data_IF_327050613248
#
_entry.id   IF_327050613248
#
_cell.length_a   1.000
_cell.length_b   1.000
_cell.length_c   1.000
_cell.angle_alpha   90.00
_cell.angle_beta   90.00
_cell.angle_gamma   90.00
#
_symmetry.space_group_name_H-M   'P 1'
#
loop_
_entity.id
_entity.type
_entity.pdbx_description
1 polymer ?
#
# COMPACT_ATOMS: atom_id res chain seq x y z
N UNK A 1 -17.36 -11.24 -2.94
CA UNK A 1 -16.17 -10.96 -3.60
C UNK A 1 -15.30 -11.30 -3.18
N UNK A 2 -14.84 -10.91 -1.81
CA UNK A 2 -14.08 -11.51 -0.66
C UNK A 2 -13.86 -12.98 -0.17
N UNK A 3 -14.68 -13.08 0.10
CA UNK A 3 -15.23 -14.73 0.87
C UNK A 3 -14.89 -15.69 -0.50
N UNK A 4 -15.83 -15.14 -1.05
CA UNK A 4 -16.10 -16.20 -2.29
C UNK A 4 -14.81 -15.98 -3.76
N UNK A 5 -14.04 -15.07 -3.34
CA UNK A 5 -12.88 -15.09 -5.15
C UNK A 5 -11.79 -15.18 -4.09
N UNK A 6 -11.56 -15.01 -3.02
CA UNK A 6 -9.90 -14.34 -2.27
C UNK A 6 -10.46 -15.79 -0.75
N UNK A 7 -11.29 -15.71 -0.42
CA UNK A 7 -11.26 -16.68 0.96
C UNK A 7 -11.16 -15.74 1.72
N UNK A 8 -11.20 -14.54 1.98
CA UNK A 8 -11.13 -13.50 2.98
C UNK A 8 -12.60 -13.43 3.81
N UNK A 9 -12.58 -13.18 5.21
CA UNK A 9 -13.92 -13.16 5.96
C UNK A 9 -13.58 -11.70 6.59
N UNK A 10 -14.71 -10.69 6.40
CA UNK A 10 -14.31 -9.42 6.90
C UNK A 10 -15.66 -9.09 7.37
N UNK A 11 -15.75 -7.92 8.22
CA UNK A 11 -17.49 -7.07 8.68
C UNK A 11 -17.43 -6.52 7.95
N UNK A 12 -18.51 -5.80 7.77
CA UNK A 12 -18.73 -4.19 6.91
C UNK A 12 -18.07 -3.36 7.63
N UNK A 13 -17.60 -3.12 8.65
CA UNK A 13 -17.05 -2.29 9.59
C UNK A 13 -15.26 -2.38 9.04
N UNK A 14 -15.25 -3.37 8.92
CA UNK A 14 -13.86 -3.61 8.22
C UNK A 14 -13.50 -3.09 7.02
N UNK A 15 -14.37 -2.80 6.33
CA UNK A 15 -14.70 -2.15 4.77
C UNK A 15 -14.75 -0.69 4.67
N UNK A 16 -13.69 -0.38 3.84
CA UNK A 16 -14.01 1.29 3.76
C UNK A 16 -14.51 1.71 1.67
N UNK A 17 -14.98 2.36 1.71
CA UNK A 17 -14.81 2.53 -0.09
C UNK A 17 -14.20 3.74 -0.41
N UNK A 18 -13.50 3.87 -1.28
CA UNK A 18 -12.75 5.14 -1.66
C UNK A 18 -12.80 5.35 -2.99
N UNK A 19 -13.15 6.68 -3.50
CA UNK A 19 -12.89 7.14 -4.95
C UNK A 19 -11.48 6.48 -5.75
N UNK A 20 -11.39 5.39 -5.46
CA UNK A 20 -10.90 4.39 -6.44
C UNK A 20 -8.88 3.79 -5.41
N UNK A 21 -8.97 2.71 -6.19
CA UNK A 21 -7.84 2.21 -5.07
C UNK A 21 -6.17 3.08 -4.27
N UNK A 22 -6.23 3.93 -5.51
CA UNK A 22 -4.60 4.73 -5.54
C UNK A 22 -5.19 5.58 -4.08
N UNK A 23 -6.40 6.84 -3.82
CA UNK A 23 -6.46 6.88 -2.41
C UNK A 23 -6.91 5.79 -1.29
N UNK A 24 -7.36 4.58 -1.58
CA UNK A 24 -7.24 3.76 -0.72
C UNK A 24 -5.76 3.37 -0.23
N UNK A 25 -4.48 3.51 -1.14
CA UNK A 25 -3.64 2.98 -0.45
C UNK A 25 -2.68 4.11 0.27
N UNK A 26 -3.31 5.23 -0.51
CA UNK A 26 -2.42 6.35 -0.15
C UNK A 26 -2.62 6.84 1.52
N UNK A 27 -4.05 6.53 1.90
CA UNK A 27 -4.62 6.42 3.04
C UNK A 27 -3.59 5.48 4.00
N UNK A 28 -3.91 4.09 3.83
CA UNK A 28 -3.20 3.35 4.55
C UNK A 28 -2.07 3.51 4.49
N UNK A 29 -1.07 4.13 3.74
CA UNK A 29 0.36 4.83 3.49
C UNK A 29 0.58 5.51 4.49
N UNK A 30 -0.06 6.51 4.52
CA UNK A 30 -0.57 7.93 5.86
C UNK A 30 -0.78 7.44 7.04
N UNK A 31 -1.65 6.19 7.29
CA UNK A 31 -1.87 6.16 8.59
C UNK A 31 -0.64 5.09 9.28
N UNK A 32 0.08 4.01 8.14
CA UNK A 32 0.77 3.06 8.52
C UNK A 32 2.08 3.88 8.62
N UNK A 33 2.88 4.67 8.07
CA UNK A 33 4.04 4.86 8.46
C UNK A 33 4.31 6.29 8.51
N UNK A 34 5.23 6.83 9.32
CA UNK A 34 5.60 8.12 10.05
C UNK A 34 7.12 8.14 9.89
N UNK A 35 7.62 9.59 10.27
CA UNK A 35 8.78 10.29 9.87
C UNK A 35 10.05 9.30 10.44
N UNK A 36 10.95 8.75 9.70
CA UNK A 36 11.73 8.13 10.21
C UNK A 36 11.67 6.67 9.81
N UNK A 37 10.48 5.93 9.62
CA UNK A 37 9.94 4.85 8.80
C UNK A 37 10.90 4.52 7.43
N UNK A 38 10.90 3.30 7.28
CA UNK A 38 11.33 2.84 6.23
C UNK A 38 10.61 2.22 5.56
N UNK A 39 9.78 2.05 4.22
CA UNK A 39 8.68 1.26 3.88
C UNK A 39 9.29 0.30 2.05
N UNK A 40 9.87 -0.81 2.27
CA UNK A 40 9.62 -1.70 1.40
C UNK A 40 9.20 -1.89 0.11
N UNK A 41 9.80 -1.55 -1.29
CA UNK A 41 9.18 -1.14 -2.67
C UNK A 41 10.34 -2.50 -3.69
N UNK A 42 9.50 -3.42 -3.63
CA UNK A 42 9.64 -4.58 -4.97
C UNK A 42 9.99 -3.66 -6.39
N UNK A 43 10.76 -3.81 -7.45
CA UNK A 43 11.04 -3.32 -8.39
C UNK A 43 10.86 -4.25 -9.18
N UNK A 44 10.37 -3.95 -10.72
CA UNK A 44 9.92 -2.98 -10.95
C UNK A 44 8.06 -2.32 -10.28
N UNK A 45 7.72 -1.37 -9.51
CA UNK A 45 6.75 -1.20 -9.03
C UNK A 45 5.97 0.00 -9.65
N UNK A 46 4.72 0.22 -9.00
CA UNK A 46 4.09 1.35 -9.18
C UNK A 46 4.26 2.37 -9.35
N UNK A 47 4.26 3.36 -9.86
CA UNK A 47 4.67 4.60 -9.97
C UNK A 47 4.48 5.57 -8.76
N UNK A 48 2.84 5.52 -8.29
CA UNK A 48 2.86 6.40 -7.35
C UNK A 48 3.39 5.69 -6.03
N UNK A 49 4.09 4.68 -5.89
CA UNK A 49 4.08 3.80 -4.45
C UNK A 49 5.15 4.59 -3.60
N UNK A 50 6.22 5.31 -4.29
CA UNK A 50 7.50 5.54 -3.52
C UNK A 50 7.35 7.22 -3.41
N UNK A 51 6.72 7.98 -4.04
CA UNK A 51 5.87 9.02 -3.79
C UNK A 51 4.89 9.22 -2.29
N UNK A 52 3.96 8.28 -2.23
CA UNK A 52 3.05 7.69 -1.19
C UNK A 52 3.55 7.80 0.14
N UNK A 53 5.02 6.82 0.05
CA UNK A 53 5.86 7.03 1.38
C UNK A 53 6.86 7.91 1.75
N UNK A 54 7.17 8.58 0.42
CA UNK A 54 7.74 10.12 0.98
C UNK A 54 6.54 11.18 1.35
N UNK A 55 5.68 11.60 0.97
CA UNK A 55 4.30 11.46 0.87
C UNK A 55 4.22 11.71 2.54
N UNK A 56 4.54 10.46 3.36
CA UNK A 56 4.08 9.93 4.83
C UNK A 56 5.47 10.38 5.45
N UNK A 57 6.43 11.24 5.13
CA UNK A 57 7.59 11.47 5.85
C UNK A 57 8.81 10.18 5.92
N UNK A 58 7.90 8.98 5.19
CA UNK A 58 8.78 7.47 5.20
C UNK A 58 9.91 7.57 4.38
N UNK A 59 11.11 6.28 4.40
CA UNK A 59 11.81 6.55 3.29
C UNK A 59 11.20 5.26 2.24
N UNK A 60 11.86 5.20 1.37
CA UNK A 60 11.26 4.22 0.32
C UNK A 60 12.92 3.26 0.37
N UNK A 61 12.46 2.13 0.14
CA UNK A 61 14.19 1.30 0.17
C UNK A 61 13.37 -0.12 -1.28
N UNK A 62 14.17 0.69 -2.09
CA UNK A 62 14.18 -0.26 -2.79
C UNK A 62 14.31 -1.57 -2.88
N UNK A 63 13.57 -2.93 -3.05
CA UNK A 63 14.07 -4.27 -3.63
C UNK A 63 14.17 -4.59 -4.88
N UNK A 64 15.03 -4.91 -5.48
CA UNK A 64 15.52 -5.31 -6.84
C UNK A 64 14.97 -6.87 -7.06
N UNK A 65 13.76 -7.24 -7.63
CA UNK A 65 13.43 -8.41 -7.62
C UNK A 65 14.36 -9.05 -9.38
N UNK A 66 14.07 -10.26 -9.32
CA UNK A 66 14.57 -11.07 -10.84
C UNK A 66 13.44 -11.95 -11.03
N UNK A 67 13.04 -12.32 -12.68
CA UNK A 67 12.40 -13.11 -13.20
C UNK A 67 12.29 -14.54 -12.88
N UNK A 68 13.34 -14.94 -11.89
CA UNK A 68 12.71 -16.53 -11.52
C UNK A 68 12.30 -16.65 -10.43
#
# INVERSE_FOLDING_TARGET
>A
KLYKDNHLKYNPSQIIVSAGAKQSILNIVLVLCDTGDEAIIPTPYWVSYPEMVVMAGATPIFLKTTDK
#
